data_IF_104725934696
#
_entry.id   IF_104725934696
#
_cell.length_a   1.000
_cell.length_b   1.000
_cell.length_c   1.000
_cell.angle_alpha   90.00
_cell.angle_beta   90.00
_cell.angle_gamma   90.00
#
_symmetry.space_group_name_H-M   'P 1'
#
loop_
_entity.id
_entity.type
_entity.pdbx_description
1 polymer ?
#
# COMPACT_ATOMS: atom_id res chain seq x y z
N UNK A 1 -8.31 4.27 -9.99
CA UNK A 1 -8.11 3.44 -10.75
C UNK A 1 -8.90 4.01 -12.04
N UNK A 2 -8.27 4.07 -13.11
CA UNK A 2 -8.26 4.93 -14.44
C UNK A 2 -8.63 3.85 -15.64
N UNK A 3 -10.07 3.48 -15.72
CA UNK A 3 -11.02 2.40 -16.45
C UNK A 3 -10.58 3.15 -17.61
N UNK A 4 -10.15 2.38 -18.62
CA UNK A 4 -9.82 3.07 -19.93
C UNK A 4 -11.67 3.26 -20.78
N UNK A 5 -11.69 4.48 -21.04
CA UNK A 5 -13.10 4.41 -21.89
C UNK A 5 -13.04 4.47 -23.08
N UNK A 6 -13.94 3.42 -23.99
CA UNK A 6 -13.55 3.76 -25.31
C UNK A 6 -14.38 4.52 -26.45
N UNK A 7 -13.65 4.46 -26.95
CA UNK A 7 -14.04 5.47 -28.25
C UNK A 7 -15.15 5.28 -29.23
N UNK A 8 -16.25 4.85 -28.75
CA UNK A 8 -17.84 4.27 -29.48
C UNK A 8 -17.41 2.86 -28.83
N UNK A 9 -17.01 2.21 -30.15
CA UNK A 9 -16.66 0.61 -30.19
C UNK A 9 -15.65 -0.03 -29.80
N UNK A 10 -14.30 0.99 -30.06
CA UNK A 10 -12.90 0.49 -30.21
C UNK A 10 -12.45 1.17 -28.77
N UNK A 11 -11.24 0.42 -28.33
CA UNK A 11 -9.87 1.19 -27.57
C UNK A 11 -9.10 2.38 -27.92
N UNK A 12 -8.81 3.39 -27.25
CA UNK A 12 -7.90 4.03 -27.80
C UNK A 12 -6.36 4.05 -28.13
N UNK A 13 -5.92 3.80 -28.67
CA UNK A 13 -4.53 3.72 -29.25
C UNK A 13 -3.62 4.06 -27.76
N UNK A 14 -3.92 5.16 -26.97
CA UNK A 14 -3.30 4.88 -26.07
C UNK A 14 -3.32 3.74 -25.03
N UNK A 15 -4.84 3.21 -25.24
CA UNK A 15 -4.75 1.73 -24.03
C UNK A 15 -4.07 0.54 -24.09
N UNK A 16 -3.57 0.74 -25.74
CA UNK A 16 -2.82 -0.54 -26.12
C UNK A 16 -0.98 -0.31 -25.88
N UNK A 17 -1.00 1.44 -25.98
CA UNK A 17 0.25 1.40 -25.24
C UNK A 17 0.55 1.64 -23.47
N UNK A 18 -0.41 1.96 -22.95
CA UNK A 18 -0.11 1.81 -21.71
C UNK A 18 -0.70 0.53 -21.54
N UNK A 19 -1.50 -0.27 -21.93
CA UNK A 19 -1.52 -2.15 -21.76
C UNK A 19 0.21 -3.23 -21.98
N UNK A 20 0.86 -2.03 -22.77
CA UNK A 20 1.76 -2.32 -23.18
C UNK A 20 2.73 -2.48 -22.30
N UNK A 21 3.24 -0.89 -21.75
CA UNK A 21 4.19 -1.05 -20.89
C UNK A 21 3.58 -1.41 -19.36
N UNK A 22 2.20 -1.49 -18.96
CA UNK A 22 2.25 -2.25 -17.54
C UNK A 22 3.07 -3.92 -18.24
N UNK A 23 2.46 -4.69 -18.90
CA UNK A 23 3.00 -5.83 -19.31
C UNK A 23 4.11 -6.39 -19.74
N UNK A 24 4.39 -5.32 -20.50
CA UNK A 24 6.58 -5.18 -20.65
C UNK A 24 7.55 -5.23 -19.86
N UNK A 25 6.89 -3.94 -19.05
CA UNK A 25 7.67 -2.99 -18.58
C UNK A 25 7.56 -3.41 -16.69
N UNK A 26 6.49 -3.30 -16.50
CA UNK A 26 5.95 -3.50 -15.23
C UNK A 26 5.59 -4.68 -14.52
N UNK A 27 5.90 -6.15 -15.92
CA UNK A 27 5.94 -7.19 -15.58
C UNK A 27 4.55 -8.04 -15.26
N UNK A 28 3.35 -6.80 -14.93
CA UNK A 28 1.83 -7.35 -14.62
C UNK A 28 1.36 -8.48 -15.63
N UNK A 29 0.89 -9.28 -15.06
CA UNK A 29 0.11 -10.62 -16.10
C UNK A 29 -1.02 -10.03 -16.65
N UNK A 30 -1.92 -11.00 -17.61
CA UNK A 30 -2.55 -10.41 -18.85
C UNK A 30 -3.92 -10.10 -17.53
N UNK A 31 -4.16 -10.41 -16.54
CA UNK A 31 -5.17 -10.63 -15.94
C UNK A 31 -5.07 -9.22 -14.92
N UNK A 32 -4.17 -9.14 -14.15
CA UNK A 32 -3.61 -7.47 -13.82
C UNK A 32 -3.80 -6.55 -13.89
N UNK A 33 -3.32 -6.60 -15.54
CA UNK A 33 -3.26 -5.74 -16.56
C UNK A 33 -5.29 -5.01 -16.63
N UNK A 34 -5.99 -6.35 -17.16
CA UNK A 34 -7.12 -6.01 -17.31
C UNK A 34 -7.53 -5.76 -15.88
N UNK A 35 -7.35 -5.72 -14.51
CA UNK A 35 -8.04 -5.16 -13.85
C UNK A 35 -7.57 -3.72 -13.51
N UNK A 36 -6.17 -3.23 -13.86
CA UNK A 36 -5.94 -2.37 -14.13
C UNK A 36 -6.39 -1.16 -15.00
N UNK A 37 -6.79 -1.61 -15.92
CA UNK A 37 -6.97 -0.64 -17.28
C UNK A 37 -8.47 -0.61 -17.28
N UNK A 38 -9.56 -1.98 -16.89
CA UNK A 38 -11.01 -2.10 -17.36
C UNK A 38 -10.86 -3.27 -18.79
N UNK A 39 -10.15 -3.61 -19.12
CA UNK A 39 -9.75 -4.34 -20.88
C UNK A 39 -9.83 -5.83 -19.94
N UNK A 40 -11.10 -6.41 -21.31
CA UNK A 40 -11.01 -7.76 -21.37
C UNK A 40 -9.19 -8.45 -21.59
N UNK A 41 -9.42 -9.51 -21.29
CA UNK A 41 -7.91 -10.39 -21.19
C UNK A 41 -7.54 -11.05 -22.38
N UNK A 42 -8.74 -11.34 -23.20
CA UNK A 42 -9.08 -11.56 -24.39
C UNK A 42 -8.48 -10.61 -25.40
N UNK A 43 -9.04 -9.42 -25.48
CA UNK A 43 -8.54 -8.10 -26.12
C UNK A 43 -7.15 -8.06 -25.96
N UNK A 44 -6.43 -7.85 -24.48
CA UNK A 44 -4.92 -7.96 -24.04
C UNK A 44 -4.47 -9.10 -24.67
N UNK A 45 -4.62 -10.34 -24.59
CA UNK A 45 -4.17 -11.75 -25.46
C UNK A 45 -4.04 -11.13 -27.04
N UNK A 46 -5.02 -10.27 -27.53
CA UNK A 46 -4.69 -10.08 -28.66
C UNK A 46 -3.68 -8.81 -29.51
N UNK A 47 -3.85 -8.27 -28.97
CA UNK A 47 -2.85 -6.96 -28.63
C UNK A 47 -1.53 -7.51 -28.70
N UNK A 48 -1.09 -8.29 -27.35
CA UNK A 48 0.01 -9.11 -27.44
C UNK A 48 0.19 -9.42 -28.56
N UNK A 49 -0.01 -10.80 -29.30
CA UNK A 49 -0.14 -11.22 -30.19
C UNK A 49 0.25 -10.58 -31.78
N UNK A 50 -0.83 -9.54 -31.66
CA UNK A 50 -0.33 -8.59 -32.94
C UNK A 50 0.83 -7.47 -32.58
N UNK A 51 1.35 -6.83 -31.69
CA UNK A 51 2.42 -5.82 -31.05
C UNK A 51 3.55 -6.78 -30.61
N UNK A 52 3.88 -8.30 -30.48
CA UNK A 52 4.81 -9.04 -29.86
C UNK A 52 4.92 -8.80 -28.73
N UNK A 53 4.35 -8.39 -28.14
CA UNK A 53 4.63 -7.99 -26.32
C UNK A 53 5.57 -9.20 -25.92
N UNK A 54 5.04 -10.61 -25.78
CA UNK A 54 5.67 -11.77 -24.90
C UNK A 54 7.68 -11.21 -25.34
N UNK A 55 7.70 -11.16 -26.61
CA UNK A 55 9.22 -10.97 -27.56
C UNK A 55 9.94 -9.95 -26.67
N UNK A 56 8.96 -8.48 -26.96
CA UNK A 56 9.51 -7.19 -26.45
C UNK A 56 9.55 -7.28 -24.54
N UNK A 57 8.60 -8.47 -23.82
CA UNK A 57 8.63 -8.67 -22.18
C UNK A 57 10.34 -9.36 -22.03
N UNK A 58 11.07 -10.08 -23.10
CA UNK A 58 12.04 -10.87 -22.67
C UNK A 58 12.90 -10.08 -23.46
N UNK A 59 13.19 -9.45 -24.30
CA UNK A 59 14.18 -8.62 -24.74
C UNK A 59 14.64 -7.67 -23.35
N UNK A 60 13.41 -6.93 -23.11
CA UNK A 60 13.30 -6.06 -21.77
C UNK A 60 14.34 -6.81 -20.49
N UNK A 61 13.67 -7.65 -20.32
CA UNK A 61 14.16 -9.02 -19.10
C UNK A 61 15.85 -9.00 -19.09
N UNK A 62 16.20 -9.76 -20.53
CA UNK A 62 17.52 -9.64 -20.90
C UNK A 62 18.33 -7.99 -20.63
N UNK A 63 18.31 -7.33 -21.43
CA UNK A 63 18.70 -6.02 -21.06
C UNK A 63 18.87 -6.18 -19.58
N UNK A 64 17.63 -5.94 -18.72
CA UNK A 64 17.77 -5.63 -17.61
C UNK A 64 18.50 -6.22 -16.62
N UNK A 65 18.77 -8.07 -16.93
CA UNK A 65 19.69 -8.67 -16.35
C UNK A 65 21.00 -8.56 -16.90
N UNK A 66 21.53 -7.64 -18.15
CA UNK A 66 22.88 -7.42 -18.59
C UNK A 66 22.96 -6.02 -17.75
N UNK A 67 22.27 -5.21 -17.48
CA UNK A 67 22.39 -4.11 -16.59
C UNK A 67 23.15 -4.22 -15.50
N UNK A 68 22.12 -4.84 -14.77
CA UNK A 68 22.32 -5.83 -13.24
C UNK A 68 24.00 -6.53 -13.29
N UNK A 69 24.09 -7.29 -14.24
CA UNK A 69 25.85 -7.83 -14.25
C UNK A 69 26.67 -6.72 -14.44
N UNK A 70 26.47 -5.76 -15.32
CA UNK A 70 27.65 -4.71 -15.66
C UNK A 70 27.64 -3.79 -14.36
N UNK A 71 26.23 -3.19 -13.74
CA UNK A 71 26.54 -2.86 -12.51
C UNK A 71 27.39 -3.25 -11.47
N UNK A 72 27.08 -4.31 -11.23
CA UNK A 72 28.49 -5.43 -10.44
C UNK A 72 29.32 -5.50 -10.86
N UNK A 73 29.73 -5.47 -11.80
CA UNK A 73 31.17 -5.40 -12.70
C UNK A 73 31.78 -4.00 -12.34
N UNK A 74 30.95 -3.37 -12.67
CA UNK A 74 31.45 -1.75 -12.45
C UNK A 74 32.09 -1.21 -11.29
N UNK A 75 31.13 -1.68 -9.93
CA UNK A 75 31.17 -1.59 -8.81
C UNK A 75 32.51 -2.70 -8.38
N UNK A 76 32.91 -3.90 -8.80
CA UNK A 76 33.96 -4.44 -8.85
C UNK A 76 35.04 -3.67 -9.01
N UNK A 77 35.44 -3.11 -10.31
CA UNK A 77 36.47 -2.83 -11.01
C UNK A 77 36.94 -1.23 -10.24
N UNK A 78 35.82 -0.46 -9.71
CA UNK A 78 36.16 1.07 -9.38
C UNK A 78 36.64 0.76 -7.58
N UNK A 79 36.08 -0.74 -6.97
CA UNK A 79 36.63 -0.65 -5.51
C UNK A 79 38.45 -1.84 -5.69
N UNK A 80 38.59 -1.96 -6.49
CA UNK A 80 39.66 -2.52 -7.10
C UNK A 80 40.82 -1.14 -7.33
N UNK A 81 40.44 -0.32 -8.28
CA UNK A 81 40.93 0.65 -8.57
C UNK A 81 41.07 1.48 -7.13
N UNK A 82 40.24 1.87 -6.52
CA UNK A 82 40.04 2.55 -5.35
C UNK A 82 40.93 1.99 -3.98
N UNK A 83 41.28 0.53 -3.86
CA UNK A 83 42.38 -0.15 -3.34
C UNK A 83 43.99 -0.04 -4.14
N UNK A 84 44.05 0.16 -5.21
CA UNK A 84 45.12 0.13 -5.52
C UNK A 84 45.93 1.57 -5.92
N UNK A 85 45.35 2.99 -6.09
CA UNK A 85 45.00 4.18 -6.54
C UNK A 85 45.01 5.15 -5.25
N UNK A 86 44.08 4.59 -4.39
CA UNK A 86 43.22 5.65 -3.38
C UNK A 86 42.75 7.03 -3.76
N UNK A 87 42.59 6.84 -4.81
CA UNK A 87 41.83 7.97 -5.42
C UNK A 87 40.55 8.40 -4.78
N UNK A 88 40.43 9.56 -4.24
CA UNK A 88 39.71 9.93 -3.36
C UNK A 88 38.23 10.40 -4.30
N UNK A 89 38.57 10.49 -5.75
CA UNK A 89 36.93 10.59 -6.68
C UNK A 89 36.53 9.52 -6.61
N UNK A 90 37.55 8.30 -7.20
CA UNK A 90 37.13 7.05 -7.24
C UNK A 90 36.02 6.66 -5.64
N UNK A 91 36.50 7.05 -5.01
CA UNK A 91 35.94 6.75 -3.78
C UNK A 91 34.75 7.11 -3.34
N UNK A 92 34.28 8.87 -3.93
CA UNK A 92 33.14 9.29 -3.88
C UNK A 92 32.10 8.59 -4.99
N UNK A 93 32.77 8.22 -5.91
CA UNK A 93 31.79 7.65 -6.56
C UNK A 93 31.54 6.12 -6.94
N UNK A 94 32.57 5.32 -5.96
CA UNK A 94 31.98 4.36 -5.27
C UNK A 94 30.38 4.44 -4.38
N UNK A 95 31.17 5.26 -3.22
CA UNK A 95 30.11 5.54 -2.05
C UNK A 95 28.43 6.13 -2.50
N UNK A 96 28.32 6.61 -3.85
CA UNK A 96 27.12 7.03 -4.58
C UNK A 96 26.80 5.94 -4.93
N UNK A 97 27.47 4.88 -5.79
CA UNK A 97 26.82 3.35 -6.36
C UNK A 97 26.43 3.03 -5.14
N UNK A 98 27.67 2.38 -3.82
CA UNK A 98 26.18 1.52 -2.89
C UNK A 98 25.34 2.24 -2.31
N UNK A 99 25.36 3.67 -1.97
CA UNK A 99 24.12 4.60 -1.76
C UNK A 99 22.63 4.27 -2.63
N UNK A 100 23.32 4.18 -3.75
CA UNK A 100 21.68 3.89 -4.36
C UNK A 100 21.63 2.53 -4.86
N UNK A 101 22.83 1.20 -4.53
CA UNK A 101 22.24 0.31 -4.47
C UNK A 101 21.53 -0.17 -3.34
N UNK A 102 21.98 0.34 -1.88
CA UNK A 102 20.93 0.27 -0.67
C UNK A 102 19.18 0.44 -0.94
N UNK A 103 19.49 1.75 -1.44
CA UNK A 103 18.13 2.33 -1.95
C UNK A 103 17.66 1.56 -3.04
N UNK A 104 18.33 1.10 -3.74
CA UNK A 104 16.95 -0.06 -4.56
C UNK A 104 16.58 -1.37 -4.02
N UNK A 105 17.73 -1.84 -3.19
CA UNK A 105 17.62 -2.74 -2.28
C UNK A 105 16.41 -3.08 -1.46
N UNK A 106 16.35 -1.37 -0.45
CA UNK A 106 15.02 -1.01 -0.07
C UNK A 106 14.10 -1.14 -0.75
N UNK A 107 13.84 -0.74 -1.95
CA UNK A 107 12.87 -0.11 -2.99
C UNK A 107 11.77 -1.69 -3.16
N UNK A 108 12.85 -2.62 -3.45
CA UNK A 108 12.70 -4.21 -3.54
C UNK A 108 11.96 -4.99 -2.29
N UNK A 109 13.02 -4.71 -1.20
CA UNK A 109 12.27 -4.87 -0.20
C UNK A 109 10.49 -4.08 0.31
N UNK A 110 10.05 -3.06 0.15
CA UNK A 110 8.93 -2.38 -0.01
C UNK A 110 8.09 -2.93 -1.34
N UNK A 111 8.63 -2.92 -2.39
CA UNK A 111 8.12 -3.43 -3.51
C UNK A 111 7.28 -5.18 -3.17
N UNK A 112 8.54 -6.10 -2.51
CA UNK A 112 8.03 -7.42 -2.58
C UNK A 112 7.08 -7.20 -1.30
N UNK A 113 7.05 -6.60 -0.11
CA UNK A 113 6.19 -6.50 0.66
C UNK A 113 4.41 -6.15 0.43
N UNK A 114 4.16 -6.12 -0.87
CA UNK A 114 2.74 -6.36 -1.31
C UNK A 114 2.88 -7.29 -2.81
N UNK A 115 1.49 -8.20 -2.71
CA UNK A 115 1.67 -9.61 -1.56
C UNK A 115 1.54 -10.90 -2.71
N UNK A 116 2.20 -11.57 -2.16
CA UNK A 116 2.55 -13.31 -2.22
C UNK A 116 2.76 -13.75 -0.46
N UNK A 117 1.96 -13.24 0.01
CA UNK A 117 1.63 -13.84 1.38
C UNK A 117 0.25 -14.37 1.25
N UNK A 118 -0.25 -15.32 0.95
CA UNK A 118 -1.89 -15.87 1.34
C UNK A 118 -2.27 -14.83 2.04
N UNK A 119 -3.18 -13.88 1.26
CA UNK A 119 -3.78 -13.46 1.81
C UNK A 119 -5.38 -13.89 2.23
N UNK A 120 -5.21 -14.40 3.72
CA UNK A 120 -6.66 -14.33 4.14
C UNK A 120 -7.77 -13.56 3.52
N UNK A 121 -9.19 -13.78 3.29
CA UNK A 121 -10.04 -12.88 2.59
C UNK A 121 -10.21 -12.06 3.39
N UNK A 122 -10.19 -11.03 2.64
CA UNK A 122 -10.21 -9.50 2.84
C UNK A 122 -11.57 -9.79 3.41
N UNK A 123 -11.52 -8.99 4.95
CA UNK A 123 -12.53 -8.83 5.41
C UNK A 123 -13.25 -7.39 5.06
N UNK A 124 -14.78 -8.08 4.78
CA UNK A 124 -16.23 -7.11 4.30
C UNK A 124 -15.96 -6.64 5.29
N UNK A 125 -15.62 -4.62 5.31
CA UNK A 125 -16.05 -3.92 6.19
C UNK A 125 -17.56 -2.92 5.76
N UNK A 126 -18.43 -3.34 6.66
CA UNK A 126 -19.97 -2.74 5.92
C UNK A 126 -19.91 -1.32 6.71
N UNK A 127 -19.45 -1.23 8.06
CA UNK A 127 -19.88 0.03 8.77
C UNK A 127 -19.15 0.55 9.36
N UNK A 128 -18.50 1.72 10.03
CA UNK A 128 -17.61 2.26 11.34
C UNK A 128 -17.07 1.66 12.25
N UNK A 129 -17.83 0.94 12.53
CA UNK A 129 -17.53 -0.31 13.87
C UNK A 129 -16.64 -1.15 13.34
N UNK A 130 -17.49 -2.07 12.46
CA UNK A 130 -16.39 -2.64 11.82
C UNK A 130 -15.35 -2.11 11.63
N UNK A 131 -15.03 -1.26 10.57
CA UNK A 131 -13.98 -0.18 10.12
C UNK A 131 -12.87 -0.09 11.51
N UNK A 132 -13.71 0.61 12.72
CA UNK A 132 -12.16 0.79 13.70
C UNK A 132 -11.86 -0.39 14.32
N UNK A 133 -12.52 -1.69 14.33
CA UNK A 133 -12.29 -2.94 14.79
C UNK A 133 -11.21 -3.69 14.20
N UNK A 134 -11.37 -3.47 12.69
CA UNK A 134 -10.27 -4.05 11.50
C UNK A 134 -8.67 -3.00 11.89
N UNK A 135 -9.30 -1.99 12.64
CA UNK A 135 -7.89 -0.69 12.10
C UNK A 135 -7.28 -0.98 13.86
N UNK A 136 -7.86 -1.55 14.62
CA UNK A 136 -7.65 -1.95 15.96
C UNK A 136 -6.44 -3.32 15.34
N UNK A 137 -7.12 -4.07 15.63
CA UNK A 137 -6.73 -5.44 15.15
C UNK A 137 -5.49 -5.27 14.12
N UNK A 138 -5.50 -4.22 13.15
CA UNK A 138 -4.20 -4.41 12.43
C UNK A 138 -2.75 -3.41 13.19
N UNK A 139 -3.59 -2.78 14.29
CA UNK A 139 -2.49 -1.79 14.98
C UNK A 139 -1.79 -3.00 15.94
N UNK A 140 -2.91 -3.70 16.54
CA UNK A 140 -1.99 -4.16 17.65
C UNK A 140 -1.16 -5.53 16.88
N UNK A 141 -1.57 -6.02 16.04
CA UNK A 141 -0.46 -6.83 15.44
C UNK A 141 0.51 -6.37 14.74
N UNK A 142 0.51 -4.60 14.25
CA UNK A 142 1.68 -4.20 14.32
C UNK A 142 2.28 -3.75 15.56
N UNK A 143 1.87 -3.82 16.40
CA UNK A 143 2.69 -3.12 17.76
C UNK A 143 3.47 -4.59 17.73
N UNK A 144 2.90 -5.82 17.93
CA UNK A 144 3.34 -7.03 18.41
C UNK A 144 4.48 -7.26 17.74
N UNK A 145 4.82 -7.11 16.32
CA UNK A 145 5.47 -7.65 15.79
C UNK A 145 6.83 -6.65 16.07
N UNK A 146 6.53 -5.12 16.49
CA UNK A 146 7.61 -4.15 17.05
C UNK A 146 7.91 -4.66 18.17
N UNK A 147 7.59 -5.28 19.00
CA UNK A 147 7.41 -5.36 20.32
C UNK A 147 8.58 -6.75 20.17
N UNK A 148 8.29 -7.29 19.04
CA UNK A 148 9.42 -8.18 18.58
C UNK A 148 10.75 -8.25 18.50
N UNK A 149 11.19 -7.09 18.22
CA UNK A 149 11.98 -6.39 17.87
C UNK A 149 12.98 -5.01 18.21
N UNK A 150 12.55 -5.00 19.88
CA UNK A 150 12.87 -4.06 20.34
C UNK A 150 14.31 -2.71 19.88
N UNK A 151 15.10 -3.42 19.37
CA UNK A 151 15.62 -2.49 18.86
C UNK A 151 15.32 -2.01 17.06
N UNK A 152 14.31 -2.58 16.41
CA UNK A 152 14.04 -1.26 15.96
C UNK A 152 12.82 -0.26 16.17
N UNK A 153 12.72 -0.26 17.02
CA UNK A 153 11.70 0.53 17.98
C UNK A 153 11.96 1.97 17.60
N UNK A 154 11.67 3.15 16.50
CA UNK A 154 11.78 4.30 16.84
C UNK A 154 10.54 5.18 17.15
N UNK A 155 11.20 6.56 17.46
CA UNK A 155 10.17 7.22 18.59
C UNK A 155 8.82 7.83 17.28
N UNK A 156 9.07 8.06 15.86
CA UNK A 156 8.50 8.26 14.52
C UNK A 156 7.20 6.63 14.63
N UNK A 157 7.60 5.90 14.86
CA UNK A 157 6.51 4.80 14.95
C UNK A 157 5.71 4.29 15.83
N UNK A 158 6.53 4.75 17.02
CA UNK A 158 5.95 5.48 18.48
C UNK A 158 4.50 6.26 18.24
N UNK A 159 4.87 7.36 17.83
CA UNK A 159 3.69 8.78 17.88
C UNK A 159 2.91 7.93 16.75
N UNK A 160 2.97 7.56 15.42
CA UNK A 160 2.29 7.53 14.62
C UNK A 160 1.03 6.20 14.59
N UNK A 161 1.38 4.92 16.23
CA UNK A 161 0.63 4.53 16.83
C UNK A 161 -0.16 5.00 17.89
N UNK A 162 0.22 6.05 18.49
CA UNK A 162 -0.46 6.82 19.00
C UNK A 162 -1.45 7.39 18.19
N UNK A 163 -1.66 8.45 17.27
CA UNK A 163 -2.35 9.15 16.08
C UNK A 163 -3.03 8.23 15.88
N UNK A 164 -2.43 6.45 15.32
CA UNK A 164 -3.77 5.97 14.93
C UNK A 164 -4.85 5.48 15.95
N UNK A 165 -4.15 5.41 17.16
CA UNK A 165 -5.12 4.54 18.26
C UNK A 165 -6.26 5.95 18.46
N UNK A 166 -5.69 6.80 18.51
CA UNK A 166 -6.68 8.17 18.61
C UNK A 166 -7.92 8.30 17.43
N UNK A 167 -7.43 8.11 16.49
CA UNK A 167 -8.26 8.22 15.39
C UNK A 167 -9.42 6.50 15.70
N UNK A 168 -8.95 5.71 16.14
CA UNK A 168 -9.54 4.76 16.49
C UNK A 168 -10.71 5.09 17.40
N UNK A 169 -10.65 6.00 18.51
CA UNK A 169 -10.98 5.97 19.55
C UNK A 169 -12.11 7.38 18.83
N UNK A 170 -11.87 7.73 18.01
CA UNK A 170 -13.06 9.21 17.14
C UNK A 170 -13.80 7.94 16.09
N UNK A 171 -13.68 6.86 15.97
CA UNK A 171 -14.40 6.07 14.85
C UNK A 171 -15.35 5.05 15.34
N UNK A 172 -15.04 4.45 17.02
CA UNK A 172 -15.85 4.22 17.68
C UNK A 172 -17.30 5.00 18.20
N UNK A 173 -18.60 4.50 17.94
CA UNK A 173 -19.81 5.18 18.48
C UNK A 173 -18.99 5.19 19.86
N UNK A 174 -19.75 7.04 19.93
CA UNK A 174 -19.75 7.74 21.30
C UNK A 174 -20.56 6.53 22.20
N UNK A 175 -20.94 5.82 22.99
CA UNK A 175 -21.48 4.68 23.32
C UNK A 175 -22.12 6.01 24.06
N UNK A 176 -23.32 6.42 23.90
CA UNK A 176 -24.28 7.19 24.91
C UNK A 176 -24.39 6.30 26.09
N UNK A 177 -23.59 6.66 27.27
CA UNK A 177 -24.15 6.67 28.67
C UNK A 177 -25.50 6.98 28.85
N UNK A 178 -25.77 5.83 29.17
CA UNK A 178 -27.59 5.94 30.29
C UNK A 178 -28.48 7.72 29.88
N UNK A 179 -29.46 7.23 29.08
CA UNK A 179 -30.32 7.87 29.04
C UNK A 179 -31.10 7.82 30.06
N UNK A 180 -30.61 8.75 31.33
CA UNK A 180 -31.36 9.33 32.61
C UNK A 180 -32.47 9.90 32.03
N UNK A 181 -33.80 8.63 32.29
CA UNK A 181 -35.13 9.09 31.86
C UNK A 181 -35.20 10.33 32.88
N UNK A 182 -36.01 11.57 32.05
CA UNK A 182 -36.32 12.69 32.56
C UNK A 182 -37.78 12.16 32.86
N UNK A 183 -38.31 11.14 33.36
CA UNK A 183 -39.43 10.87 33.59
C UNK A 183 -39.61 11.81 35.27
N UNK A 184 -40.48 12.35 34.92
CA UNK A 184 -40.58 13.24 36.79
C UNK A 184 -40.99 12.55 37.90
N UNK A 185 -40.34 12.73 39.14
CA UNK A 185 -39.95 11.90 40.38
C UNK A 185 -41.62 11.76 40.60
N UNK A 186 -42.26 11.12 41.43
CA UNK A 186 -43.09 10.49 41.86
C UNK A 186 -43.39 11.72 43.20
N UNK A 187 -42.83 12.80 43.31
CA UNK A 187 -42.97 13.62 44.41
C UNK A 187 -43.35 15.12 43.47
N UNK A 188 -42.75 15.23 42.35
CA UNK A 188 -42.90 16.38 41.33
C UNK A 188 -44.93 16.18 40.43
N UNK A 189 -44.95 14.55 40.58
CA UNK A 189 -46.95 14.30 39.97
C UNK A 189 -47.91 15.01 41.29
N UNK A 190 -47.17 14.50 42.49
CA UNK A 190 -47.87 14.38 43.91
C UNK A 190 -47.75 16.48 43.66
N UNK A 191 -47.16 17.21 43.80
CA UNK A 191 -46.60 18.93 43.35
C UNK A 191 -48.08 19.48 42.43
N UNK A 192 -48.05 18.19 41.27
CA UNK A 192 -48.56 18.86 40.09
C UNK A 192 -50.61 18.58 40.39
N UNK A 193 -50.53 17.71 41.11
CA UNK A 193 -51.83 16.98 41.32
C UNK A 193 -52.77 18.14 42.46
N UNK A 194 -51.75 18.54 43.29
CA UNK A 194 -52.48 19.34 44.43
C UNK A 194 -52.48 20.46 43.70
N UNK A 195 -52.00 21.39 43.18
CA UNK A 195 -52.06 22.98 41.97
C UNK A 195 -53.34 22.51 41.17
N UNK A 196 -53.56 20.94 41.14
CA UNK A 196 -54.35 21.19 39.72
C UNK A 196 -55.81 20.84 40.31
N UNK A 197 -55.95 20.21 41.44
CA UNK A 197 -57.08 20.07 41.81
C UNK A 197 -57.43 20.36 43.22
N UNK A 198 -56.90 21.60 43.87
CA UNK A 198 -57.43 22.19 44.80
C UNK A 198 -58.02 22.07 46.10
N UNK A 199 -56.95 20.99 47.09
CA UNK A 199 -57.38 20.41 48.18
C UNK A 199 -55.73 20.55 49.03
#
# INVERSE_FOLDING_TARGET
MGVIELDGREYPPEAVWRAQELYCVARLTYAQVAEELGVAVSTLKRWGAQYGWPAKRAELARAMADIRADTVLARSAMLKELIEERNPAVGFAVAKLEELALKQAQAQREGKAAPEATAAPRRAINNAAEAAAALKEAIELKLARLLSSPEEVDLKAVKAIKDAMELIGQMEPKTKGEAQGKGLSPESIQRIQREILGL
#
